data_IF_300278750038
#
_entry.id   IF_300278750038
#
_cell.length_a   1.000
_cell.length_b   1.000
_cell.length_c   1.000
_cell.angle_alpha   90.00
_cell.angle_beta   90.00
_cell.angle_gamma   90.00
#
_symmetry.space_group_name_H-M   'P 1'
#
loop_
_entity.id
_entity.type
_entity.pdbx_description
1 polymer ?
#
# COMPACT_ATOMS: atom_id res chain seq x y z
N UNK A 1 -12.69 16.00 -0.22
CA UNK A 1 -12.03 15.56 0.89
C UNK A 1 -10.60 14.35 0.84
N UNK A 2 -9.80 14.85 1.41
CA UNK A 2 -8.58 14.08 1.36
C UNK A 2 -8.86 12.45 1.72
N UNK A 3 -8.39 11.73 0.81
CA UNK A 3 -7.75 10.03 0.85
C UNK A 3 -6.88 9.96 1.36
N UNK A 4 -6.85 8.94 2.03
CA UNK A 4 -6.26 8.60 2.93
C UNK A 4 -4.69 7.16 2.11
N UNK A 5 -3.87 7.48 2.00
CA UNK A 5 -2.84 7.10 1.35
C UNK A 5 -2.52 6.03 1.95
N UNK A 6 -2.72 4.94 1.28
CA UNK A 6 -2.00 3.35 1.96
C UNK A 6 -0.86 2.80 0.98
N UNK A 7 -0.06 2.50 1.63
CA UNK A 7 1.20 1.59 0.79
C UNK A 7 1.17 0.03 1.45
N UNK A 8 1.01 -0.70 0.41
CA UNK A 8 0.23 -2.36 0.71
C UNK A 8 1.82 -2.92 0.56
N UNK A 9 2.18 -4.08 1.68
CA UNK A 9 3.72 -4.33 1.96
C UNK A 9 3.36 -6.07 2.47
N UNK A 10 3.46 -6.50 1.28
CA UNK A 10 3.24 -8.35 1.67
C UNK A 10 4.54 -9.21 0.63
N UNK A 11 4.97 -10.37 0.82
CA UNK A 11 5.78 -11.08 0.44
C UNK A 11 5.12 -11.75 -0.29
N UNK A 12 3.72 -12.12 -0.28
CA UNK A 12 2.74 -12.67 -1.20
C UNK A 12 1.87 -12.19 -2.05
N UNK A 13 2.77 -12.19 -3.29
CA UNK A 13 2.01 -11.63 -4.42
C UNK A 13 0.46 -11.33 -4.47
N UNK A 14 0.25 -12.85 -4.36
CA UNK A 14 -1.65 -12.90 -4.54
C UNK A 14 -2.38 -12.19 -3.70
N UNK A 15 -1.83 -12.00 -2.22
CA UNK A 15 -2.08 -11.67 -1.41
C UNK A 15 -2.17 -10.01 -1.51
N UNK A 16 -1.24 -9.23 -2.11
CA UNK A 16 -1.11 -7.87 -2.22
C UNK A 16 -1.51 -7.29 -3.50
N UNK A 17 -1.70 -8.43 -4.43
CA UNK A 17 -2.70 -7.71 -5.06
C UNK A 17 -4.24 -7.75 -4.72
N UNK A 18 -4.56 -8.78 -4.08
CA UNK A 18 -5.90 -8.98 -3.84
C UNK A 18 -6.37 -7.45 -2.69
N UNK A 19 -5.21 -7.04 -2.01
CA UNK A 19 -5.62 -6.26 -1.45
C UNK A 19 -5.36 -4.93 -2.08
N UNK A 20 -4.91 -4.64 -2.91
CA UNK A 20 -4.93 -3.84 -3.70
C UNK A 20 -5.74 -3.21 -4.57
N UNK A 21 -6.35 -4.48 -5.12
CA UNK A 21 -7.85 -4.48 -6.42
C UNK A 21 -9.10 -3.99 -5.17
N UNK A 22 -9.16 -4.69 -3.62
CA UNK A 22 -10.11 -4.48 -2.90
C UNK A 22 -10.41 -2.96 -2.69
N UNK A 23 -8.86 -2.35 -2.30
CA UNK A 23 -8.86 -0.66 -1.47
C UNK A 23 -8.93 0.02 -2.71
N UNK A 24 -8.72 -0.11 -4.19
CA UNK A 24 -9.41 0.44 -4.91
C UNK A 24 -10.32 0.71 -5.66
N UNK A 25 -11.67 -0.08 -5.13
CA UNK A 25 -12.83 0.43 -5.05
C UNK A 25 -13.33 1.29 -3.97
N UNK A 26 -11.78 1.67 -3.06
CA UNK A 26 -13.08 2.86 -1.44
C UNK A 26 -12.52 4.30 -2.18
N UNK A 27 -13.61 5.14 -2.01
CA UNK A 27 -13.40 6.37 -2.70
C UNK A 27 -12.51 6.87 -1.55
N UNK A 28 -12.37 6.60 -0.29
CA UNK A 28 -11.41 7.30 0.75
C UNK A 28 -10.55 7.05 0.63
N UNK A 29 -9.48 5.51 -0.22
CA UNK A 29 -8.43 5.00 -0.19
C UNK A 29 -7.93 5.21 -1.19
N UNK A 30 -6.57 5.92 -1.32
CA UNK A 30 -5.98 6.03 -2.57
C UNK A 30 -4.17 5.15 -2.24
N UNK A 31 -4.34 3.58 -2.93
CA UNK A 31 -2.95 3.14 -2.91
C UNK A 31 -2.01 3.83 -3.28
N UNK A 32 -1.10 4.04 -2.83
CA UNK A 32 0.19 4.66 -3.56
C UNK A 32 0.87 3.20 -3.75
N UNK A 33 1.32 2.28 -3.86
CA UNK A 33 1.96 1.52 -4.29
C UNK A 33 1.95 -0.43 -3.50
N UNK A 34 2.79 -0.67 -4.31
CA UNK A 34 3.06 -2.15 -3.54
C UNK A 34 4.69 -2.34 -2.92
N UNK A 35 4.80 -3.15 -1.90
CA UNK A 35 6.53 -3.56 -1.94
C UNK A 35 6.57 -5.00 -1.42
N UNK A 36 7.01 -5.84 -1.85
CA UNK A 36 7.29 -7.19 -1.68
C UNK A 36 8.01 -7.21 -0.45
N UNK A 37 8.69 -6.50 -0.01
CA UNK A 37 9.62 -6.85 1.32
C UNK A 37 9.70 -5.76 2.18
N UNK A 38 10.06 -5.64 3.72
CA UNK A 38 10.15 -4.67 4.65
C UNK A 38 11.39 -3.23 3.93
N UNK A 39 12.58 -3.76 2.67
CA UNK A 39 13.14 -3.37 2.58
C UNK A 39 12.83 -2.04 1.42
N UNK A 40 11.79 -2.73 0.52
CA UNK A 40 11.20 -1.92 -0.46
C UNK A 40 9.95 -1.34 0.05
N UNK A 41 9.60 -2.08 1.54
CA UNK A 41 8.71 -0.77 1.86
C UNK A 41 9.03 0.30 2.54
N UNK A 42 10.16 0.41 2.89
CA UNK A 42 10.94 1.63 3.82
C UNK A 42 11.41 2.64 2.88
N UNK A 43 11.92 1.98 1.69
CA UNK A 43 12.38 2.80 0.34
C UNK A 43 10.99 3.42 -0.05
N UNK A 44 9.69 2.75 -0.25
CA UNK A 44 8.96 3.62 -0.81
C UNK A 44 7.81 4.50 -0.30
N UNK A 45 7.97 4.12 1.27
CA UNK A 45 7.40 4.85 2.57
C UNK A 45 8.28 6.24 2.16
N UNK A 46 9.46 6.34 2.44
CA UNK A 46 10.01 7.61 2.12
C UNK A 46 10.08 8.59 1.09
N UNK A 47 9.78 7.60 -0.19
CA UNK A 47 9.51 8.27 -1.19
C UNK A 47 8.27 8.71 -1.15
N UNK A 48 7.30 8.22 -0.91
CA UNK A 48 5.54 8.24 -1.28
C UNK A 48 5.07 9.03 -0.01
N UNK A 49 5.72 8.87 1.15
CA UNK A 49 4.96 9.39 2.29
C UNK A 49 3.05 9.22 2.70
N UNK A 50 3.22 7.76 2.68
CA UNK A 50 1.40 7.50 2.72
C UNK A 50 1.37 7.62 4.15
N UNK A 51 -0.09 7.54 4.99
CA UNK A 51 -0.41 7.90 6.08
C UNK A 51 -0.43 6.46 6.73
N UNK A 52 -0.44 5.09 6.02
CA UNK A 52 -1.20 3.62 6.52
C UNK A 52 0.39 2.98 5.67
N UNK A 53 0.78 2.22 6.37
CA UNK A 53 1.45 0.75 5.60
C UNK A 53 0.81 0.05 6.18
N UNK A 54 0.09 -1.13 4.99
CA UNK A 54 -0.11 -2.60 5.57
C UNK A 54 0.93 -3.47 5.25
N UNK A 55 1.34 -4.04 6.48
CA UNK A 55 2.56 -5.34 6.44
C UNK A 55 1.52 -6.63 7.06
N UNK A 56 2.03 -7.19 6.40
CA UNK A 56 1.88 -8.28 6.86
C UNK A 56 2.91 -9.07 7.61
#
# INVERSE_FOLDING_TARGET
MEKIKVLIADDHRVVREGLAAILKTKEDIHVLGEAQDGMEAVEKARALLPDVILMD
#
